data_IF_761859533326
#
_entry.id   IF_761859533326
#
_cell.length_a   1.000
_cell.length_b   1.000
_cell.length_c   1.000
_cell.angle_alpha   90.00
_cell.angle_beta   90.00
_cell.angle_gamma   90.00
#
_symmetry.space_group_name_H-M   'P 1'
#
loop_
_entity.id
_entity.type
_entity.pdbx_description
1 polymer ?
#
# COMPACT_ATOMS: atom_id res chain seq x y z
N UNK A 1 16.77 -64.92 -1.85
CA UNK A 1 17.49 -64.02 -2.81
C UNK A 1 16.34 -63.49 -2.97
N UNK A 2 15.94 -62.47 -2.73
CA UNK A 2 16.45 -61.34 -2.16
C UNK A 2 16.45 -60.73 -3.43
N UNK A 3 16.44 -59.14 -3.59
CA UNK A 3 15.09 -58.12 -2.70
C UNK A 3 14.63 -56.98 -3.19
N UNK A 4 13.81 -56.59 -2.40
CA UNK A 4 14.04 -55.07 -2.71
C UNK A 4 12.34 -54.94 -3.95
N UNK A 5 11.27 -54.86 -4.65
CA UNK A 5 10.64 -53.78 -3.74
C UNK A 5 11.05 -52.10 -4.06
N UNK A 6 9.58 -51.30 -4.42
CA UNK A 6 8.98 -50.36 -3.68
C UNK A 6 8.18 -49.96 -4.49
N UNK A 7 6.81 -50.18 -4.47
CA UNK A 7 5.91 -49.42 -3.52
C UNK A 7 4.83 -48.38 -4.43
N UNK A 8 3.90 -49.02 -4.87
CA UNK A 8 2.25 -48.21 -4.40
C UNK A 8 2.09 -47.99 -3.22
N UNK A 9 1.33 -46.28 -3.14
CA UNK A 9 0.62 -45.77 -2.50
C UNK A 9 0.13 -44.87 -2.88
N UNK A 10 -1.39 -45.09 -2.74
CA UNK A 10 -2.51 -44.05 -3.35
C UNK A 10 -2.54 -43.03 -2.48
N UNK A 11 -2.76 -42.22 -2.94
CA UNK A 11 -3.65 -40.65 -2.34
C UNK A 11 -4.73 -40.37 -3.11
N UNK A 12 -5.10 -41.18 -1.08
CA UNK A 12 -6.43 -41.03 -1.07
C UNK A 12 -7.10 -41.12 0.22
N UNK A 13 -7.76 -40.68 0.96
CA UNK A 13 -8.49 -41.00 2.24
C UNK A 13 -8.07 -39.63 3.27
N UNK A 14 -7.77 -38.44 3.30
CA UNK A 14 -7.60 -37.60 4.74
C UNK A 14 -9.21 -37.05 4.64
N UNK A 15 -10.04 -37.64 4.81
CA UNK A 15 -11.47 -36.95 5.27
C UNK A 15 -11.92 -36.84 6.96
N UNK A 16 -11.08 -35.86 7.77
CA UNK A 16 -11.09 -35.68 9.19
C UNK A 16 -12.85 -35.73 9.95
N UNK A 17 -13.36 -36.44 10.57
CA UNK A 17 -14.34 -36.90 11.09
C UNK A 17 -15.03 -35.47 11.80
N UNK A 18 -16.04 -35.10 11.21
CA UNK A 18 -16.63 -33.81 12.11
C UNK A 18 -17.20 -33.70 12.95
N UNK A 19 -16.90 -34.55 14.26
CA UNK A 19 -17.54 -34.57 15.90
C UNK A 19 -16.57 -35.10 16.25
N UNK A 20 -16.06 -34.29 17.34
CA UNK A 20 -15.26 -34.62 18.79
C UNK A 20 -14.79 -33.04 19.34
N UNK A 21 -15.93 -32.95 20.23
CA UNK A 21 -15.95 -31.76 21.65
C UNK A 21 -15.10 -31.65 22.41
N UNK A 22 -14.13 -30.25 22.12
CA UNK A 22 -13.53 -29.97 23.08
C UNK A 22 -13.53 -27.97 23.04
N UNK A 23 -14.04 -27.63 23.97
CA UNK A 23 -13.92 -26.14 23.97
C UNK A 23 -12.65 -25.69 24.64
N UNK A 24 -12.52 -24.69 23.32
CA UNK A 24 -11.63 -23.59 23.29
C UNK A 24 -12.18 -22.33 23.52
N UNK A 25 -12.07 -21.38 24.39
CA UNK A 25 -11.97 -20.12 24.90
C UNK A 25 -11.76 -19.23 24.16
N UNK A 26 -12.15 -19.15 23.04
CA UNK A 26 -12.57 -18.08 22.11
C UNK A 26 -12.86 -16.41 23.25
N UNK A 27 -11.80 -16.06 23.42
CA UNK A 27 -11.81 -15.16 24.73
C UNK A 27 -11.50 -13.84 23.99
N UNK A 28 -12.55 -12.98 23.42
CA UNK A 28 -12.46 -11.69 22.31
C UNK A 28 -11.30 -10.61 22.98
N UNK A 29 -10.03 -10.58 22.49
CA UNK A 29 -9.23 -10.24 22.59
C UNK A 29 -9.36 -8.88 21.11
N UNK A 30 -10.69 -8.01 21.23
CA UNK A 30 -10.89 -6.78 21.11
C UNK A 30 -10.94 -5.95 22.54
N UNK A 31 -9.91 -5.72 22.62
CA UNK A 31 -9.47 -4.13 23.07
C UNK A 31 -8.31 -4.48 23.92
N UNK A 32 -7.03 -4.18 23.12
CA UNK A 32 -5.53 -3.83 23.38
C UNK A 32 -5.57 -3.17 22.07
N UNK A 33 -5.37 -2.13 21.20
CA UNK A 33 -5.10 -0.94 21.01
C UNK A 33 -4.20 -0.47 21.93
N UNK A 34 -3.00 -0.90 22.10
CA UNK A 34 -2.19 -0.32 23.05
C UNK A 34 -2.11 1.46 23.14
N UNK A 35 -2.51 2.28 23.91
CA UNK A 35 -2.16 3.53 24.21
C UNK A 35 -1.06 4.15 23.65
N UNK A 36 -0.25 4.52 22.37
CA UNK A 36 1.18 4.69 22.36
C UNK A 36 1.25 6.17 23.47
N UNK A 37 2.25 5.62 24.94
CA UNK A 37 2.20 6.15 26.02
C UNK A 37 2.78 7.72 25.59
N UNK A 38 1.31 8.25 25.79
CA UNK A 38 1.92 9.62 25.96
C UNK A 38 1.42 9.92 27.42
N UNK A 39 1.90 10.77 28.19
CA UNK A 39 1.56 10.71 29.87
C UNK A 39 0.13 12.34 29.44
N UNK A 40 -1.05 11.31 30.13
CA UNK A 40 -2.43 12.24 29.58
C UNK A 40 -2.42 14.10 29.97
N UNK A 41 -0.85 14.43 30.24
CA UNK A 41 -1.37 16.08 30.75
C UNK A 41 -0.41 16.74 29.64
N UNK A 42 0.37 16.27 28.66
CA UNK A 42 1.23 16.57 27.78
C UNK A 42 0.65 17.97 26.23
N UNK A 43 -0.27 19.19 27.59
CA UNK A 43 -1.21 20.61 26.51
C UNK A 43 -0.41 20.65 25.26
N UNK A 44 0.76 20.06 24.93
CA UNK A 44 0.72 20.97 23.17
C UNK A 44 1.01 19.57 22.49
N UNK A 45 0.37 18.06 22.56
CA UNK A 45 -0.22 17.60 21.59
C UNK A 45 -1.17 17.15 20.53
N UNK A 46 -1.06 17.83 19.66
CA UNK A 46 -2.24 17.81 18.96
C UNK A 46 -3.01 16.50 18.45
N UNK A 47 -4.61 16.12 18.54
CA UNK A 47 -4.67 15.17 18.08
C UNK A 47 -5.11 14.79 17.00
N UNK A 48 -4.59 13.56 16.49
CA UNK A 48 -4.49 12.92 15.35
C UNK A 48 -6.01 13.79 14.23
N UNK A 49 -5.82 14.26 13.19
CA UNK A 49 -7.05 14.83 12.30
C UNK A 49 -8.01 13.62 12.38
N UNK A 50 -9.32 14.18 12.64
CA UNK A 50 -10.83 13.22 12.55
C UNK A 50 -10.51 12.77 11.00
N UNK A 51 -11.47 11.78 10.25
CA UNK A 51 -11.39 11.44 8.97
C UNK A 51 -12.16 12.30 8.09
N UNK A 52 -12.78 13.31 8.77
CA UNK A 52 -13.19 14.89 7.90
C UNK A 52 -12.23 15.49 7.61
N UNK A 53 -11.79 15.73 8.50
CA UNK A 53 -10.32 16.79 8.22
C UNK A 53 -9.37 16.45 7.34
N UNK A 54 -9.41 15.00 6.84
CA UNK A 54 -8.12 14.74 5.99
C UNK A 54 -8.91 14.87 4.51
N UNK A 55 -7.76 16.31 4.10
CA UNK A 55 -7.91 16.19 2.40
C UNK A 55 -7.47 16.00 1.66
N UNK A 56 -6.00 15.40 1.75
CA UNK A 56 -4.93 15.62 0.56
C UNK A 56 -4.44 13.91 1.22
N UNK A 57 -4.64 12.25 0.66
CA UNK A 57 -3.82 12.04 1.05
C UNK A 57 -2.91 11.19 -0.11
N UNK A 58 -1.64 10.85 0.30
CA UNK A 58 -0.59 10.79 -0.73
C UNK A 58 -0.43 8.83 -0.66
N UNK A 59 -0.10 8.37 -1.92
CA UNK A 59 0.53 6.92 -2.21
C UNK A 59 2.44 6.99 -2.64
N UNK A 60 3.14 6.83 -1.20
CA UNK A 60 4.81 6.42 -2.25
C UNK A 60 4.28 5.14 -2.82
N UNK A 61 4.69 5.44 -4.19
CA UNK A 61 4.86 4.08 -5.23
C UNK A 61 3.55 4.00 -6.08
N UNK A 62 4.56 4.71 -7.27
CA UNK A 62 3.56 4.78 -9.05
C UNK A 62 3.66 3.66 -9.63
N UNK A 63 3.65 2.63 -8.84
CA UNK A 63 3.37 1.05 -9.12
C UNK A 63 1.90 0.62 -9.44
N UNK A 64 1.42 -0.77 -9.86
CA UNK A 64 0.14 -1.09 -10.04
C UNK A 64 -0.95 -0.96 -8.85
N UNK A 65 -0.35 -1.38 -7.35
CA UNK A 65 -1.23 -1.10 -6.70
C UNK A 65 -1.25 0.14 -6.16
N UNK A 66 -0.35 1.16 -5.80
CA UNK A 66 -0.89 2.31 -5.56
C UNK A 66 -1.45 3.30 -6.29
N UNK A 67 -1.19 3.47 -7.34
CA UNK A 67 -2.38 3.90 -8.72
C UNK A 67 -3.12 3.33 -8.64
N UNK A 68 -3.96 2.04 -8.87
CA UNK A 68 -5.15 1.83 -8.94
C UNK A 68 -5.63 2.02 -7.61
N UNK A 69 -5.26 1.56 -6.37
CA UNK A 69 -5.92 2.30 -4.90
C UNK A 69 -6.30 3.94 -4.84
N UNK A 70 -5.34 4.56 -5.17
CA UNK A 70 -5.92 5.77 -5.57
C UNK A 70 -6.82 6.40 -6.29
N UNK A 71 -6.91 5.65 -7.55
CA UNK A 71 -7.95 5.40 -8.79
C UNK A 71 -9.20 5.20 -7.95
N UNK A 72 -9.18 4.32 -7.45
CA UNK A 72 -10.53 3.84 -7.04
C UNK A 72 -11.12 4.53 -5.24
N UNK A 73 -10.37 4.84 -4.76
CA UNK A 73 -10.92 6.09 -3.73
C UNK A 73 -11.07 7.06 -4.40
N UNK A 74 -10.40 8.08 -5.40
CA UNK A 74 -10.74 9.01 -5.88
C UNK A 74 -12.00 9.12 -6.79
N UNK A 75 -12.58 8.36 -6.93
CA UNK A 75 -13.81 7.61 -7.25
C UNK A 75 -15.04 7.52 -6.52
N UNK A 76 -14.59 7.39 -5.30
CA UNK A 76 -15.77 7.17 -4.23
C UNK A 76 -15.52 8.71 -3.03
N UNK A 77 -14.63 9.52 -3.36
CA UNK A 77 -14.35 10.35 -2.30
C UNK A 77 -14.12 11.54 -3.41
N UNK A 78 -14.97 12.43 -3.65
CA UNK A 78 -14.86 13.65 -4.91
C UNK A 78 -14.11 14.43 -3.75
N UNK A 79 -14.59 14.77 -2.98
CA UNK A 79 -14.05 15.58 -1.72
C UNK A 79 -12.49 15.92 -1.21
N UNK A 80 -12.14 14.20 -1.55
CA UNK A 80 -10.72 14.45 -1.55
C UNK A 80 -9.57 14.72 -2.51
N UNK A 81 -8.13 15.16 -2.09
CA UNK A 81 -7.31 14.89 -3.18
C UNK A 81 -6.45 13.84 -2.78
N UNK A 82 -6.30 12.65 -4.09
CA UNK A 82 -5.27 11.92 -4.01
C UNK A 82 -3.98 12.41 -4.67
N UNK A 83 -3.09 11.67 -4.24
CA UNK A 83 -1.51 12.01 -5.06
C UNK A 83 -0.49 10.80 -5.08
N UNK A 84 -0.77 10.14 -6.32
CA UNK A 84 0.33 9.04 -6.33
C UNK A 84 1.84 9.49 -6.57
N UNK A 85 2.86 9.43 -5.68
CA UNK A 85 3.94 9.55 -5.50
C UNK A 85 5.01 8.57 -6.21
N UNK A 86 6.00 8.91 -7.12
CA UNK A 86 6.86 8.01 -7.72
C UNK A 86 8.38 8.73 -7.47
N UNK A 87 9.32 8.29 -7.41
CA UNK A 87 10.87 8.78 -7.33
C UNK A 87 11.58 8.86 -8.80
N UNK A 88 10.60 8.05 -9.83
CA UNK A 88 10.82 7.84 -11.12
C UNK A 88 10.06 8.89 -11.96
N UNK A 89 10.74 10.38 -12.22
CA UNK A 89 10.14 11.47 -12.61
C UNK A 89 10.20 10.65 -14.08
N UNK A 90 10.69 9.92 -14.88
CA UNK A 90 9.65 9.65 -16.34
C UNK A 90 8.66 8.48 -16.01
N UNK A 91 8.99 8.05 -15.36
CA UNK A 91 7.30 7.45 -14.74
C UNK A 91 6.13 8.72 -14.61
N UNK A 92 6.99 9.63 -14.00
CA UNK A 92 5.36 10.73 -13.69
C UNK A 92 5.49 11.23 -14.67
N UNK A 93 6.30 11.73 -15.31
CA UNK A 93 5.75 12.48 -16.79
C UNK A 93 5.10 11.80 -17.95
N UNK A 94 5.06 10.35 -17.96
CA UNK A 94 4.24 9.49 -18.38
C UNK A 94 3.10 9.34 -18.04
N UNK A 95 2.82 8.98 -17.11
CA UNK A 95 1.48 9.17 -16.41
C UNK A 95 0.55 10.36 -16.30
N UNK A 96 1.53 11.62 -16.74
CA UNK A 96 0.75 12.91 -16.61
C UNK A 96 0.27 12.58 -18.39
N UNK A 97 1.48 12.56 -19.01
CA UNK A 97 1.04 12.47 -20.32
C UNK A 97 0.20 11.93 -21.14
N UNK A 98 0.04 12.05 -22.76
CA UNK A 98 -0.69 11.45 -23.17
C UNK A 98 0.01 11.29 -24.59
N UNK A 99 -0.47 10.26 -25.22
CA UNK A 99 0.43 9.57 -26.16
C UNK A 99 -0.42 10.11 -27.63
N UNK A 100 0.30 9.52 -29.14
CA UNK A 100 -0.08 10.26 -30.50
C UNK A 100 -2.10 9.45 -30.35
N UNK A 101 -2.11 8.97 -29.72
CA UNK A 101 -3.59 8.42 -29.89
C UNK A 101 -4.70 8.78 -28.76
N UNK A 102 -4.02 10.00 -27.78
CA UNK A 102 -4.65 10.75 -27.24
C UNK A 102 -5.40 9.41 -25.74
N UNK A 103 -4.30 8.74 -25.61
CA UNK A 103 -4.54 7.65 -24.26
C UNK A 103 -3.09 8.13 -23.51
N UNK A 104 -3.80 8.31 -21.71
CA UNK A 104 -2.46 8.30 -21.13
C UNK A 104 -1.33 7.07 -20.80
N UNK A 105 -0.43 7.55 -21.14
CA UNK A 105 1.07 6.79 -20.13
C UNK A 105 0.86 6.13 -19.50
N UNK A 106 0.52 5.00 -19.08
CA UNK A 106 0.38 3.81 -17.92
C UNK A 106 0.89 2.94 -18.13
N UNK A 107 1.97 2.49 -16.84
CA UNK A 107 2.91 1.20 -16.92
C UNK A 107 2.50 0.07 -17.41
N UNK A 108 1.01 -0.12 -17.06
CA UNK A 108 0.05 -1.01 -16.89
C UNK A 108 -1.54 -1.12 -17.46
N UNK A 109 -2.14 -1.96 -17.75
CA UNK A 109 -3.62 -2.02 -17.94
C UNK A 109 -4.37 -2.54 -16.97
N UNK A 110 -5.38 -2.04 -16.97
CA UNK A 110 -6.35 -3.17 -16.11
C UNK A 110 -8.05 -2.87 -16.92
N UNK A 111 -8.74 -3.80 -16.78
CA UNK A 111 -10.40 -3.46 -17.25
C UNK A 111 -11.08 -2.56 -16.91
N UNK A 112 -11.36 -1.56 -17.65
CA UNK A 112 -12.33 0.03 -17.29
C UNK A 112 -10.87 0.84 -16.97
N UNK A 113 -10.23 0.55 -16.50
CA UNK A 113 -9.07 1.66 -16.27
C UNK A 113 -8.74 2.74 -16.23
N UNK A 114 -8.56 3.04 -17.60
CA UNK A 114 -8.71 4.05 -18.42
C UNK A 114 -10.54 5.49 -18.15
N UNK A 115 -11.36 4.70 -18.00
CA UNK A 115 -12.22 5.40 -17.42
C UNK A 115 -12.34 6.06 -15.91
N UNK A 116 -12.26 5.36 -14.70
CA UNK A 116 -12.07 6.28 -13.36
C UNK A 116 -10.62 6.25 -13.15
N UNK A 117 -9.60 6.61 -14.25
CA UNK A 117 -8.27 7.54 -14.10
C UNK A 117 -8.70 8.68 -14.64
N UNK A 118 -9.14 8.59 -15.98
CA UNK A 118 -9.51 9.78 -16.55
C UNK A 118 -10.72 10.85 -15.90
N UNK A 119 -11.48 10.25 -15.26
CA UNK A 119 -12.92 10.47 -14.19
C UNK A 119 -11.68 11.68 -13.03
N UNK A 120 -10.83 10.97 -12.22
CA UNK A 120 -10.66 11.49 -11.38
C UNK A 120 -9.17 12.67 -11.72
N UNK A 121 -8.91 12.68 -13.00
CA UNK A 121 -8.08 13.36 -12.96
C UNK A 121 -8.78 14.68 -14.15
N UNK A 122 -9.63 14.29 -14.91
CA UNK A 122 -10.43 15.44 -15.41
C UNK A 122 -11.48 16.31 -14.10
N UNK A 123 -11.36 15.33 -13.11
CA UNK A 123 -12.11 15.99 -11.84
C UNK A 123 -11.50 16.96 -11.07
N UNK A 124 -10.21 16.59 -11.47
CA UNK A 124 -8.98 16.82 -10.76
C UNK A 124 -8.91 17.14 -8.97
N UNK A 125 -9.16 15.62 -8.83
CA UNK A 125 -8.37 14.55 -7.35
C UNK A 125 -8.23 14.01 -7.50
N UNK A 126 -7.57 12.97 -8.71
CA UNK A 126 -6.24 12.33 -8.21
C UNK A 126 -4.93 13.20 -9.56
N UNK A 127 -3.64 12.93 -8.87
CA UNK A 127 -2.50 13.61 -9.23
C UNK A 127 -1.56 12.33 -9.27
N UNK A 128 -0.55 12.67 -9.61
CA UNK A 128 0.90 12.05 -10.01
C UNK A 128 1.99 13.62 -9.71
N UNK A 129 3.12 12.90 -8.91
CA UNK A 129 4.02 13.87 -8.70
C UNK A 129 5.25 12.88 -8.41
N UNK A 130 6.34 13.90 -8.76
CA UNK A 130 7.44 13.55 -8.31
C UNK A 130 8.01 14.02 -7.47
N UNK A 131 7.35 15.28 -7.13
CA UNK A 131 7.89 16.21 -5.58
C UNK A 131 6.98 15.08 -4.50
N UNK A 132 8.11 14.32 -3.99
CA UNK A 132 7.70 13.30 -2.72
C UNK A 132 7.17 14.81 -1.62
N UNK A 133 8.73 15.70 -1.40
CA UNK A 133 8.55 16.07 0.39
C UNK A 133 7.75 17.41 0.11
N UNK A 134 7.63 18.14 -0.83
CA UNK A 134 6.29 18.91 -1.06
C UNK A 134 4.63 18.13 -0.42
N UNK A 135 4.52 17.23 -1.27
CA UNK A 135 3.28 16.76 -1.55
C UNK A 135 3.41 16.02 0.04
N UNK A 136 3.98 15.24 0.66
CA UNK A 136 4.14 14.81 2.37
C UNK A 136 4.24 16.11 2.88
N UNK A 137 4.72 17.10 2.79
CA UNK A 137 4.38 18.12 3.84
C UNK A 137 2.81 18.53 3.25
N UNK A 138 2.08 18.60 2.50
CA UNK A 138 0.48 19.10 2.71
C UNK A 138 -0.32 17.99 2.87
N UNK A 139 -0.33 16.48 3.12
CA UNK A 139 -1.40 15.45 3.07
C UNK A 139 -1.03 14.87 4.91
N UNK A 140 -2.34 14.63 5.02
CA UNK A 140 -2.89 14.37 6.18
C UNK A 140 -3.02 12.54 6.31
N UNK A 141 -2.68 11.72 5.03
CA UNK A 141 -2.43 10.55 4.98
C UNK A 141 -1.46 9.61 4.14
N UNK A 142 -0.91 9.39 4.26
CA UNK A 142 0.24 8.68 3.35
C UNK A 142 0.29 6.99 3.54
N UNK A 143 -0.20 6.35 2.39
CA UNK A 143 -0.19 4.94 1.79
C UNK A 143 1.29 4.61 1.42
N UNK A 144 2.06 3.77 1.59
CA UNK A 144 2.90 2.99 1.29
C UNK A 144 3.15 1.64 0.38
N UNK A 145 3.29 1.95 -1.05
CA UNK A 145 2.84 0.72 -2.33
C UNK A 145 4.20 0.67 -3.01
N UNK A 146 5.18 0.33 -2.26
CA UNK A 146 6.51 0.33 -3.09
C UNK A 146 6.62 -1.36 -3.12
N UNK A 147 7.55 -1.29 -4.37
CA UNK A 147 8.41 -2.47 -4.25
C UNK A 147 9.05 -3.39 -3.30
N UNK A 148 8.79 -4.47 -2.97
CA UNK A 148 9.64 -5.04 -1.91
C UNK A 148 10.51 -6.45 -2.78
N UNK A 149 11.51 -6.05 -3.39
CA UNK A 149 11.74 -7.73 -4.29
C UNK A 149 12.90 -8.19 -3.41
N UNK A 150 13.05 -9.24 -4.10
CA UNK A 150 14.23 -10.22 -3.25
C UNK A 150 15.43 -9.41 -3.54
N UNK A 151 16.40 -9.80 -2.73
CA UNK A 151 18.02 -8.99 -2.94
C UNK A 151 18.92 -9.90 -3.66
N UNK A 152 18.09 -11.19 -4.39
CA UNK A 152 18.69 -12.53 -5.21
C UNK A 152 18.35 -13.01 -5.48
N UNK A 153 18.22 -13.43 -6.95
CA UNK A 153 17.15 -14.62 -7.53
C UNK A 153 18.00 -15.59 -7.90
N UNK A 154 17.49 -16.76 -7.75
CA UNK A 154 16.92 -17.34 -6.41
C UNK A 154 18.03 -18.48 -6.06
N UNK A 155 18.40 -18.76 -5.06
CA UNK A 155 19.00 -20.14 -4.01
C UNK A 155 18.83 -19.92 -2.75
N UNK A 156 18.22 -21.06 -1.91
CA UNK A 156 17.76 -20.73 -0.78
C UNK A 156 16.87 -19.53 -0.11
N UNK A 157 15.80 -19.81 0.10
CA UNK A 157 14.35 -18.77 0.92
C UNK A 157 15.22 -19.37 2.25
N UNK A 158 15.24 -18.23 3.08
CA UNK A 158 15.01 -17.36 4.09
C UNK A 158 15.04 -16.13 4.35
N UNK A 159 14.34 -15.27 4.52
CA UNK A 159 14.17 -13.78 4.60
C UNK A 159 15.13 -12.46 3.91
N UNK A 160 15.08 -13.10 2.51
CA UNK A 160 16.01 -12.18 1.88
C UNK A 160 15.62 -10.78 1.07
N UNK A 161 14.35 -10.13 1.37
CA UNK A 161 13.69 -8.83 1.32
C UNK A 161 14.66 -7.99 0.93
N UNK A 162 15.01 -7.28 -0.19
CA UNK A 162 15.01 -5.75 -0.23
C UNK A 162 14.37 -5.03 -0.14
N UNK A 163 14.03 -4.27 1.48
CA UNK A 163 13.53 -3.39 1.95
C UNK A 163 14.17 -1.94 1.69
N UNK A 164 14.63 -1.45 0.67
CA UNK A 164 15.56 -0.37 0.60
C UNK A 164 14.22 0.78 0.37
N UNK A 165 12.91 0.36 -0.62
CA UNK A 165 12.52 1.66 -0.89
C UNK A 165 11.20 1.67 -0.01
N UNK A 166 11.20 0.58 0.91
CA UNK A 166 10.33 0.76 1.94
C UNK A 166 11.08 1.85 3.18
N UNK A 167 12.36 1.41 3.53
CA UNK A 167 13.06 2.69 4.31
C UNK A 167 13.09 4.47 3.72
N UNK A 168 13.34 4.02 2.40
CA UNK A 168 13.35 5.45 1.62
C UNK A 168 12.05 5.79 1.76
N UNK A 169 10.47 5.19 1.71
CA UNK A 169 9.53 5.65 2.04
C UNK A 169 9.47 6.58 3.53
N UNK A 170 9.61 5.64 4.25
CA UNK A 170 9.67 6.05 5.77
C UNK A 170 10.72 7.38 6.12
N UNK A 171 12.01 7.23 5.57
CA UNK A 171 12.93 8.38 6.07
C UNK A 171 11.92 9.54 5.13
N UNK A 172 11.47 9.65 4.10
CA UNK A 172 10.98 10.66 3.62
C UNK A 172 9.81 11.60 4.40
N UNK A 173 8.77 10.31 5.11
CA UNK A 173 7.60 10.60 5.64
C UNK A 173 8.51 11.43 6.97
N UNK A 174 9.31 10.68 7.64
CA UNK A 174 9.76 11.52 8.88
C UNK A 174 10.41 12.47 8.46
N UNK A 175 10.95 13.20 7.26
CA UNK A 175 11.40 14.22 6.71
C UNK A 175 10.87 15.01 6.88
N UNK A 176 9.03 14.48 6.42
CA UNK A 176 8.46 15.93 6.11
C UNK A 176 7.74 16.22 7.86
N UNK A 177 7.52 15.15 8.54
CA UNK A 177 7.20 15.82 9.85
C UNK A 177 7.92 16.24 10.43
N UNK A 178 9.31 16.71 10.22
CA UNK A 178 10.24 18.04 10.65
C UNK A 178 10.44 19.27 9.53
N UNK A 179 9.58 19.19 8.80
CA UNK A 179 9.22 20.04 8.13
C UNK A 179 8.31 21.33 8.58
N UNK A 180 7.09 20.71 9.32
CA UNK A 180 5.92 21.55 9.84
C UNK A 180 6.07 21.77 11.16
N UNK A 181 5.93 23.49 11.05
CA UNK A 181 7.00 24.53 12.34
C UNK A 181 4.96 23.43 12.71
N UNK A 182 5.59 23.44 13.98
CA UNK A 182 4.52 23.22 15.08
C UNK A 182 3.86 25.07 15.99
#
# INVERSE_FOLDING_TARGET
MDDSSDHDQDFSDDVGNPNGDSSDHNQDHSNDVGNPGGSPNDENVTPPPELEDIERICCIGGGRVGVLTMMVLAHYWHDKHFVVLDKDVERINDMNGINAANERVMPFSEPDMDLYLNEGIDRGNLHFSSNIDHELDLCQMVFIAVDIPLKMKPKVLKNDLDINNFEDAIKSILQSIDRIPG
#
